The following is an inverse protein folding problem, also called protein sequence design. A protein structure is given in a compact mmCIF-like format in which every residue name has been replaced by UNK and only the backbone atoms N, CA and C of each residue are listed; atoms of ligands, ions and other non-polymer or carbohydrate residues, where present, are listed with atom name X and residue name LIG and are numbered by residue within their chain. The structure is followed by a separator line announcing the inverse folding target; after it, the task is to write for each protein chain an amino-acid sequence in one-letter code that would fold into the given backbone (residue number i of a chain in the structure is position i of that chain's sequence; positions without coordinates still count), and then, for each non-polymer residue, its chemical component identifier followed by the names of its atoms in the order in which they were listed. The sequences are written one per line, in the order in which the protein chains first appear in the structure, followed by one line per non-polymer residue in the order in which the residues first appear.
data_IF_678171973206
#
_entry.id   IF_678171973206
#
_cell.length_a   1.000
_cell.length_b   1.000
_cell.length_c   1.000
_cell.angle_alpha   90.00
_cell.angle_beta   90.00
_cell.angle_gamma   90.00
#
_symmetry.space_group_name_H-M   'P 1'
#
loop_
_entity.id
_entity.type
_entity.pdbx_description
1 polymer ?
#
# COMPACT_ATOMS: atom_id res chain seq x y z
N UNK A 1 1.14 -24.23 21.56
CA UNK A 1 1.87 -23.31 20.69
C UNK A 1 0.28 -22.23 20.58
N UNK A 2 -0.55 -22.24 20.67
CA UNK A 2 -1.73 -21.41 20.16
C UNK A 2 -2.15 -20.31 21.44
N UNK A 3 -1.78 -19.42 22.27
CA UNK A 3 -2.08 -18.82 23.71
C UNK A 3 -1.97 -17.17 22.94
N UNK A 4 -2.50 -16.74 22.08
CA UNK A 4 -1.57 -15.30 21.40
C UNK A 4 -2.75 -15.02 20.24
N UNK A 5 -4.22 -15.13 20.34
CA UNK A 5 -5.12 -13.76 19.76
C UNK A 5 -5.36 -12.72 20.83
N UNK A 6 -4.09 -12.06 21.17
CA UNK A 6 -3.58 -10.94 21.36
C UNK A 6 -4.82 -9.88 20.68
N UNK A 7 -5.96 -9.05 21.49
CA UNK A 7 -6.50 -8.73 20.81
C UNK A 7 -5.87 -7.25 19.91
N UNK A 8 -5.82 -7.68 18.69
CA UNK A 8 -5.23 -6.69 17.59
C UNK A 8 -5.61 -5.42 17.54
N UNK A 9 -4.72 -4.70 17.24
CA UNK A 9 -5.01 -2.40 17.35
C UNK A 9 -6.01 -2.49 16.24
N UNK A 10 -6.72 -1.49 16.12
CA UNK A 10 -7.20 -0.99 14.81
C UNK A 10 -5.76 -0.74 13.41
N UNK A 11 -4.87 -0.33 14.20
CA UNK A 11 -3.82 -0.23 13.24
C UNK A 11 -2.89 -1.03 12.42
N UNK A 12 -2.93 -2.65 13.14
CA UNK A 12 -2.45 -3.42 12.96
C UNK A 12 -3.11 -4.30 11.96
N UNK A 13 -4.24 -3.89 12.08
CA UNK A 13 -5.63 -4.71 11.06
C UNK A 13 -5.70 -3.62 9.22
N UNK A 14 -5.44 -2.60 10.05
CA UNK A 14 -5.44 -1.28 8.95
C UNK A 14 -4.12 -1.27 8.25
N UNK A 15 -3.13 -1.17 8.46
CA UNK A 15 -1.83 -2.06 7.69
C UNK A 15 -1.69 -3.24 7.02
N UNK A 16 -2.01 -4.38 7.40
CA UNK A 16 -2.45 -5.54 7.07
C UNK A 16 -3.44 -5.48 6.10
N UNK A 17 -4.43 -4.85 6.30
CA UNK A 17 -5.78 -4.76 4.92
C UNK A 17 -4.34 -4.12 3.55
N UNK A 18 -4.51 -2.87 4.03
CA UNK A 18 -3.27 -2.19 2.88
C UNK A 18 -2.29 -3.22 2.08
N UNK A 19 -1.57 -4.08 3.19
CA UNK A 19 -0.90 -4.59 2.43
C UNK A 19 -1.52 -5.93 1.46
N UNK A 20 -2.72 -6.47 2.13
CA UNK A 20 -3.57 -7.52 1.19
C UNK A 20 -3.84 -6.84 -0.13
N UNK A 21 -4.32 -5.15 -0.09
CA UNK A 21 -5.09 -4.82 -1.23
C UNK A 21 -3.11 -4.38 -2.32
N UNK A 22 -2.47 -3.97 -1.96
CA UNK A 22 -1.26 -3.80 -2.24
C UNK A 22 -0.80 -5.08 -2.85
N UNK A 23 -1.05 -6.68 -2.26
CA UNK A 23 -1.12 -7.40 -2.91
C UNK A 23 -1.86 -7.99 -4.20
N UNK A 24 -3.14 -7.71 -3.91
CA UNK A 24 -4.06 -7.70 -4.92
C UNK A 24 -3.99 -6.84 -6.50
N UNK A 25 -3.33 -5.46 -5.68
CA UNK A 25 -2.76 -4.65 -7.13
C UNK A 25 -1.55 -4.78 -7.95
N UNK A 26 -0.93 -5.82 -6.88
CA UNK A 26 0.15 -6.21 -8.27
C UNK A 26 -0.30 -7.46 -8.59
N UNK A 27 -1.04 -8.53 -8.52
CA UNK A 27 -1.65 -9.83 -9.41
C UNK A 27 -2.89 -8.75 -10.34
N UNK A 28 -3.15 -7.99 -10.30
CA UNK A 28 -4.11 -7.17 -11.26
C UNK A 28 -2.93 -6.74 -12.24
N UNK A 29 -2.17 -6.08 -12.08
CA UNK A 29 -0.71 -5.39 -12.73
C UNK A 29 -0.11 -6.85 -13.57
N UNK A 30 -0.03 -8.46 -13.02
CA UNK A 30 0.18 -9.84 -13.91
C UNK A 30 -1.04 -9.72 -14.57
N UNK A 31 -1.72 -9.69 -14.22
CA UNK A 31 -3.15 -10.81 -14.95
C UNK A 31 -3.97 -9.97 -15.77
N UNK A 32 -4.22 -8.88 -15.55
CA UNK A 32 -5.40 -8.53 -15.97
C UNK A 32 -5.47 -7.17 -16.28
N UNK A 33 -4.37 -6.20 -15.69
CA UNK A 33 -4.02 -4.85 -16.62
C UNK A 33 -3.54 -5.01 -17.78
N UNK A 34 -4.52 -4.34 -19.21
CA UNK A 34 -4.14 -4.01 -20.36
C UNK A 34 -2.43 -3.55 -20.57
N UNK A 35 -1.54 -4.23 -21.47
CA UNK A 35 -0.73 -3.37 -21.07
C UNK A 35 -0.54 -1.41 -21.77
N UNK A 36 -1.65 -1.07 -22.95
CA UNK A 36 -2.35 0.17 -22.70
C UNK A 36 -3.25 0.19 -22.48
N UNK A 37 -3.57 1.14 -21.65
CA UNK A 37 -4.64 2.25 -21.19
C UNK A 37 -5.20 3.16 -22.37
N UNK A 38 -6.18 3.44 -22.58
CA UNK A 38 -6.77 4.58 -23.18
C UNK A 38 -5.91 5.60 -22.93
N UNK A 39 -5.92 5.56 -21.79
CA UNK A 39 -5.78 7.27 -20.89
C UNK A 39 -4.09 7.16 -21.39
N UNK A 40 -3.27 6.00 -21.76
CA UNK A 40 -1.89 5.76 -21.77
C UNK A 40 -1.96 6.50 -22.67
N UNK A 41 -2.83 6.02 -24.19
CA UNK A 41 -2.41 6.32 -25.29
C UNK A 41 -2.69 7.83 -25.64
N UNK A 42 -3.78 8.04 -24.46
CA UNK A 42 -4.32 9.77 -24.81
C UNK A 42 -2.92 10.68 -24.28
N UNK A 43 -2.46 10.27 -23.24
CA UNK A 43 -1.11 10.72 -22.81
C UNK A 43 -0.09 10.85 -23.88
N UNK A 44 0.14 10.42 -24.44
CA UNK A 44 1.13 10.05 -25.36
C UNK A 44 0.45 10.94 -26.44
N UNK A 45 -0.66 11.65 -26.59
CA UNK A 45 -1.03 12.28 -27.95
C UNK A 45 -0.53 11.58 -29.22
N UNK A 46 -0.63 10.10 -28.80
CA UNK A 46 -0.87 9.20 -30.47
C UNK A 46 -1.87 8.65 -30.67
N UNK A 47 -2.02 7.62 -32.11
CA UNK A 47 -3.22 6.66 -32.10
C UNK A 47 -2.65 5.41 -32.05
N UNK A 48 -3.30 4.20 -31.41
CA UNK A 48 -3.03 2.83 -31.01
C UNK A 48 -2.22 2.36 -32.34
N UNK A 49 -3.06 2.64 -33.23
CA UNK A 49 -2.40 2.26 -34.87
C UNK A 49 -1.38 2.77 -34.78
N UNK A 50 -1.19 3.52 -35.11
CA UNK A 50 0.12 3.77 -35.19
C UNK A 50 1.50 4.15 -34.31
N UNK A 51 1.16 3.46 -33.37
CA UNK A 51 2.06 3.35 -32.45
C UNK A 51 2.22 1.94 -32.26
N UNK A 52 1.43 0.87 -32.92
CA UNK A 52 1.62 -0.56 -33.51
C UNK A 52 2.57 -0.61 -34.70
N UNK A 53 1.97 0.34 -35.70
CA UNK A 53 3.23 0.09 -37.10
C UNK A 53 4.27 0.55 -36.50
N UNK A 54 4.48 1.23 -35.71
CA UNK A 54 5.94 1.82 -35.14
C UNK A 54 7.03 0.64 -34.52
N UNK A 55 5.50 0.30 -33.66
CA UNK A 55 6.39 -0.43 -32.33
C UNK A 55 5.85 -1.91 -31.94
N UNK A 56 5.62 -2.78 -32.86
CA UNK A 56 4.54 -4.08 -33.14
C UNK A 56 4.42 -4.63 -31.38
N UNK A 57 5.80 -4.70 -30.75
CA UNK A 57 5.79 -5.81 -29.68
C UNK A 57 5.96 -4.37 -28.29
N UNK A 58 5.77 -3.55 -28.87
CA UNK A 58 5.56 -2.24 -27.13
C UNK A 58 4.42 -2.95 -26.68
N UNK A 59 3.32 -3.80 -26.65
CA UNK A 59 2.54 -4.30 -26.07
C UNK A 59 2.86 -5.10 -24.91
N UNK A 60 3.70 -6.52 -26.09
CA UNK A 60 4.27 -7.14 -25.18
C UNK A 60 5.42 -6.92 -24.02
N UNK A 61 6.35 -6.03 -24.48
CA UNK A 61 7.52 -5.61 -23.52
C UNK A 61 6.82 -4.76 -22.56
N UNK A 62 5.60 -4.47 -22.42
CA UNK A 62 5.09 -3.86 -21.58
C UNK A 62 4.48 -4.32 -20.40
N UNK A 63 3.84 -6.01 -21.38
CA UNK A 63 3.05 -6.26 -20.31
C UNK A 63 4.34 -7.40 -19.43
N UNK A 64 5.83 -7.79 -19.72
CA UNK A 64 6.55 -7.86 -18.82
C UNK A 64 6.96 -6.52 -18.09
N UNK A 65 7.20 -5.90 -18.21
CA UNK A 65 7.23 -4.42 -17.34
C UNK A 65 6.42 -4.73 -16.23
N UNK A 66 5.18 -4.84 -16.59
CA UNK A 66 4.07 -4.79 -15.85
C UNK A 66 3.77 -5.99 -14.54
N UNK A 67 4.09 -6.94 -15.41
CA UNK A 67 4.69 -8.35 -14.75
C UNK A 67 5.45 -8.03 -13.63
N UNK A 68 6.48 -7.48 -14.01
CA UNK A 68 7.78 -7.51 -12.94
C UNK A 68 7.54 -6.50 -12.10
N UNK A 69 6.53 -5.34 -12.25
CA UNK A 69 5.97 -4.33 -11.32
C UNK A 69 5.27 -4.71 -10.75
N UNK A 70 4.19 -5.80 -11.09
CA UNK A 70 3.20 -6.35 -10.20
C UNK A 70 3.50 -7.61 -9.40
N UNK A 71 4.67 -8.05 -9.66
CA UNK A 71 5.44 -9.14 -8.49
C UNK A 71 6.53 -8.47 -7.66
N UNK A 72 6.81 -6.80 -7.74
CA UNK A 72 7.73 -6.05 -6.75
C UNK A 72 5.95 -5.84 -5.78
N UNK A 73 5.19 -5.31 -6.15
CA UNK A 73 3.95 -4.78 -5.40
C UNK A 73 3.32 -5.75 -4.47
N UNK A 74 3.49 -7.03 -5.23
CA UNK A 74 2.65 -8.23 -4.53
C UNK A 74 3.91 -8.53 -3.26
N UNK A 75 5.01 -8.48 -3.47
CA UNK A 75 6.18 -8.93 -2.59
C UNK A 75 6.11 -7.53 -1.73
N UNK A 76 6.35 -6.84 -1.88
CA UNK A 76 5.99 -5.57 -1.15
C UNK A 76 4.76 -5.59 0.09
N UNK A 77 3.60 -5.87 -0.53
CA UNK A 77 2.21 -6.24 0.08
C UNK A 77 2.19 -7.34 1.11
N UNK A 78 3.43 -8.72 1.03
CA UNK A 78 3.37 -9.35 1.56
C UNK A 78 4.27 -9.30 2.98
N UNK A 79 5.11 -8.37 2.52
CA UNK A 79 6.12 -7.70 3.75
C UNK A 79 5.27 -6.85 4.23
N UNK A 80 4.36 -5.81 3.86
CA UNK A 80 3.31 -5.35 4.58
C UNK A 80 2.24 -5.32 5.56
N UNK A 81 1.79 -7.30 5.30
CA UNK A 81 1.10 -7.80 6.00
C UNK A 81 1.87 -8.61 7.25
N UNK A 82 3.27 -9.14 6.51
CA UNK A 82 4.12 -9.55 7.43
C UNK A 82 4.04 -8.72 8.82
N UNK A 83 4.60 -7.59 8.49
CA UNK A 83 4.76 -6.22 9.62
C UNK A 83 3.74 -6.17 9.84
N UNK A 84 2.28 -5.64 9.45
CA UNK A 84 1.21 -5.15 9.91
C UNK A 84 0.92 -6.37 11.47
N UNK A 85 0.91 -7.97 10.86
CA UNK A 85 0.56 -8.84 11.69
C UNK A 85 1.54 -9.59 12.76
N UNK A 86 2.85 -9.60 12.57
CA UNK A 86 3.81 -9.88 13.33
C UNK A 86 4.86 -8.50 13.94
N UNK A 87 5.24 -7.77 13.08
CA UNK A 87 6.22 -7.04 13.27
C UNK A 87 5.51 -5.91 14.90
N UNK A 88 4.81 -5.17 14.40
CA UNK A 88 3.69 -4.07 15.06
C UNK A 88 3.47 -4.68 16.19
N UNK A 89 2.58 -6.06 16.62
CA UNK A 89 2.46 -5.45 18.01
C UNK A 89 4.18 -5.60 19.03
N UNK A 90 5.06 -5.65 18.45
CA UNK A 90 6.08 -5.93 19.34
C UNK A 90 6.64 -4.46 19.23
N UNK A 91 5.87 -3.25 18.63
CA UNK A 91 6.28 -1.91 19.10
C UNK A 91 7.83 -1.59 19.02
N UNK A 92 8.51 -2.35 17.88
CA UNK A 92 10.06 -1.83 17.99
C UNK A 92 9.69 -0.48 17.45
N UNK A 93 11.25 0.16 17.81
CA UNK A 93 11.56 2.02 17.72
C UNK A 93 11.90 2.21 16.41
N UNK A 94 11.32 2.81 15.36
CA UNK A 94 11.36 3.31 13.94
C UNK A 94 10.51 2.82 13.13
N UNK A 95 9.58 2.08 13.91
CA UNK A 95 8.63 1.39 13.46
C UNK A 95 7.66 2.30 11.89
N UNK A 96 6.90 3.75 12.87
CA UNK A 96 6.04 4.68 12.50
C UNK A 96 7.29 5.64 11.11
N UNK A 97 8.19 5.38 11.51
CA UNK A 97 9.31 6.62 10.41
C UNK A 97 9.35 4.97 8.96
N UNK A 98 9.59 4.04 9.65
CA UNK A 98 9.71 2.98 8.49
C UNK A 98 8.25 3.15 7.70
N UNK A 99 7.12 3.08 8.23
CA UNK A 99 5.99 2.83 7.48
C UNK A 99 5.32 3.80 6.69
N UNK A 100 6.08 5.27 7.41
CA UNK A 100 5.84 6.25 6.28
C UNK A 100 6.85 6.29 5.34
N UNK A 101 7.82 6.19 5.27
CA UNK A 101 8.78 5.98 4.28
C UNK A 101 8.32 5.00 3.20
N UNK A 102 7.92 3.56 3.44
CA UNK A 102 7.09 2.87 2.74
C UNK A 102 5.67 3.28 2.13
N UNK A 103 4.93 3.87 2.69
CA UNK A 103 3.62 4.53 2.43
C UNK A 103 4.01 5.48 1.55
N UNK A 104 5.06 6.28 1.98
CA UNK A 104 5.38 7.84 0.80
C UNK A 104 5.96 7.02 -0.56
N UNK A 105 7.04 5.94 -0.39
CA UNK A 105 7.55 5.85 -1.40
C UNK A 105 6.67 4.39 -2.62
N UNK A 106 5.42 3.97 -2.26
CA UNK A 106 4.82 3.02 -2.42
C UNK A 106 3.36 3.25 -3.01
N UNK A 107 2.29 3.86 -2.28
CA UNK A 107 1.15 4.22 -2.39
C UNK A 107 0.97 5.71 -2.56
N UNK A 108 1.88 7.08 -2.28
CA UNK A 108 1.44 8.62 -2.24
C UNK A 108 2.27 8.73 -3.53
N UNK A 109 3.24 7.70 -3.88
CA UNK A 109 3.92 8.33 -5.16
C UNK A 109 3.05 7.80 -6.22
N UNK A 110 2.45 6.41 -6.19
CA UNK A 110 1.66 6.00 -6.99
C UNK A 110 0.44 6.78 -7.31
N UNK A 111 -0.05 7.38 -6.40
CA UNK A 111 -1.45 8.12 -6.36
C UNK A 111 -1.55 9.21 -6.79
N UNK A 112 -0.08 10.22 -6.53
CA UNK A 112 0.17 11.29 -6.94
C UNK A 112 0.59 11.34 -8.68
N UNK A 113 1.26 10.22 -9.32
CA UNK A 113 1.38 10.28 -10.32
C UNK A 113 -0.03 9.70 -11.38
N UNK A 114 -0.36 9.01 -10.72
CA UNK A 114 -2.00 8.62 -11.55
C UNK A 114 -2.84 9.75 -11.45
N UNK A 115 -2.90 10.94 -10.49
CA UNK A 115 -3.47 11.82 -10.51
C UNK A 115 -3.10 13.06 -11.60
N UNK A 116 -1.88 13.07 -11.47
CA UNK A 116 -1.35 14.31 -12.54
C UNK A 116 -1.45 13.56 -13.72
N UNK A 117 -1.74 11.92 -14.19
CA UNK A 117 -2.09 11.68 -15.49
C UNK A 117 -3.20 11.77 -16.11
N UNK A 118 -4.24 12.09 -14.87
CA UNK A 118 -5.77 12.35 -14.72
C UNK A 118 -6.40 10.73 -15.42
N UNK A 119 -5.39 10.03 -14.53
CA UNK A 119 -5.90 8.68 -14.86
C UNK A 119 -7.57 8.46 -13.88
N UNK A 120 -8.70 7.66 -14.71
CA UNK A 120 -9.49 6.95 -14.49
C UNK A 120 -9.77 6.48 -12.99
N UNK A 121 -8.55 5.38 -12.55
CA UNK A 121 -8.12 5.05 -11.13
C UNK A 121 -7.79 5.54 -9.64
N UNK A 122 -7.85 7.24 -10.76
CA UNK A 122 -6.71 8.19 -9.71
C UNK A 122 -7.26 8.52 -8.25
N UNK A 123 -9.10 8.08 -7.73
CA UNK A 123 -9.95 8.40 -6.51
C UNK A 123 -9.54 6.86 -5.84
N UNK A 124 -9.82 5.28 -6.89
CA UNK A 124 -9.40 4.45 -5.96
C UNK A 124 -8.41 4.26 -5.35
N UNK A 125 -7.32 4.93 -6.11
CA UNK A 125 -5.76 4.82 -5.67
C UNK A 125 -5.70 5.70 -4.13
N UNK A 126 -6.45 7.17 -4.53
CA UNK A 126 -6.24 7.95 -3.69
C UNK A 126 -6.50 7.46 -2.04
N UNK A 127 -7.60 6.14 -2.07
CA UNK A 127 -8.15 5.63 -1.19
C UNK A 127 -7.38 5.16 0.21
N UNK A 128 -6.27 3.98 -0.54
CA UNK A 128 -5.64 3.91 0.25
C UNK A 128 -4.27 4.14 1.14
N UNK A 129 -3.50 5.44 0.44
CA UNK A 129 -2.58 6.10 0.67
C UNK A 129 -3.34 7.00 2.40
N UNK A 130 -5.09 7.53 2.42
CA UNK A 130 -5.76 8.34 3.28
C UNK A 130 -5.98 6.98 4.36
N UNK A 131 -6.17 5.51 4.34
CA UNK A 131 -6.35 4.70 5.29
C UNK A 131 -4.93 4.22 5.62
N UNK A 132 -4.02 4.18 5.15
CA UNK A 132 -2.48 4.40 5.98
C UNK A 132 -2.01 5.53 6.31
N UNK A 133 -2.68 6.80 6.35
CA UNK A 133 -2.37 7.80 6.92
C UNK A 133 -3.25 7.39 8.52
N UNK A 134 -4.20 7.44 8.43
CA UNK A 134 -5.28 7.06 9.24
C UNK A 134 -4.65 5.46 10.17
N UNK A 135 -4.07 4.46 9.65
CA UNK A 135 -3.26 3.32 10.43
C UNK A 135 -2.23 4.18 10.76
N UNK A 136 -1.30 4.62 10.63
CA UNK A 136 -0.53 5.30 11.52
C UNK A 136 -0.88 6.58 12.77
N UNK A 137 -1.92 7.33 12.40
CA UNK A 137 -2.52 7.93 13.53
C UNK A 137 -2.83 6.76 14.48
N UNK A 138 -3.29 6.05 14.45
CA UNK A 138 -4.01 5.20 15.44
C UNK A 138 -2.82 4.45 16.18
N UNK A 139 -1.71 3.78 14.82
CA UNK A 139 -0.45 3.03 15.90
C UNK A 139 0.16 4.32 17.13
N UNK A 140 0.26 5.56 16.68
CA UNK A 140 0.85 6.42 17.47
C UNK A 140 -0.19 6.67 18.94
N UNK A 141 -1.27 6.95 18.53
CA UNK A 141 -2.53 7.51 19.54
C UNK A 141 -2.42 5.93 20.48
N UNK A 142 -2.17 4.70 19.98
CA UNK A 142 -2.25 3.30 20.79
C UNK A 142 -0.89 3.04 21.95
N UNK A 143 0.30 3.70 20.78
CA UNK A 143 1.61 4.24 21.40
C UNK A 143 1.47 5.06 22.68
N UNK A 144 1.12 6.09 23.18
CA UNK A 144 0.70 7.17 23.58
C UNK A 144 -0.34 6.39 24.99
N UNK A 145 -1.19 6.01 24.80
CA UNK A 145 -2.04 5.31 25.75
C UNK A 145 -1.79 4.19 26.70
N UNK A 146 -0.66 3.36 25.87
CA UNK A 146 -0.06 2.44 26.66
C UNK A 146 1.54 3.20 27.57
N UNK A 147 1.81 3.81 27.22
CA UNK A 147 3.07 4.85 28.17
C UNK A 147 2.48 5.81 29.17
N UNK A 148 1.10 5.95 29.38
CA UNK A 148 0.47 6.71 30.35
C UNK A 148 0.38 5.71 32.10
N UNK A 149 1.13 5.95 32.66
CA UNK A 149 1.29 5.47 34.09
C UNK A 149 0.17 5.31 34.33
N UNK A 150 -0.97 4.07 35.05
CA UNK A 150 -2.34 3.76 35.60
C UNK A 150 -1.95 4.71 36.80
N UNK A 151 -2.09 5.39 36.92
CA UNK A 151 -2.47 6.53 38.42
C UNK A 151 -3.26 5.71 39.63
N UNK A 152 -1.84 5.36 40.12
CA UNK A 152 -2.36 4.27 41.41
C UNK A 152 -3.28 5.09 41.93
N UNK A 153 -4.84 3.68 42.11
CA UNK A 153 -5.91 3.78 43.01
C UNK A 153 -5.27 3.54 44.27
N UNK A 154 -4.76 4.43 44.99
CA UNK A 154 -4.06 4.36 46.39
C UNK A 154 -5.19 4.51 47.39
N UNK A 155 -6.05 3.29 47.28
CA UNK A 155 -7.00 3.40 48.52
C UNK A 155 -6.46 3.16 49.71
N UNK A 156 -5.84 4.42 50.44
CA UNK A 156 -6.09 4.69 51.83
C UNK A 156 -7.74 4.54 52.43
N UNK A 157 -7.49 3.20 53.33
CA UNK A 157 -9.02 3.87 54.71
C UNK A 157 -8.40 2.33 55.43
#
# INVERSE_FOLDING_TARGET
MIQGLCRRGLAEWLIAACGVWLMGLGLYFIFVRPALLPEDVRYMGADLQALQAVAPHLGDWLGKVFTVMGGFMAGAGVLVVYFGWTVMPSRPRGATLVLALVGALTLVLMSAVNLALHSDFRWLLALQPLAWAAALVQYELQGRKRSLPIRSASHSK
#
